data_IF_944669944013
#
_entry.id   IF_944669944013
#
_cell.length_a   1.000
_cell.length_b   1.000
_cell.length_c   1.000
_cell.angle_alpha   90.00
_cell.angle_beta   90.00
_cell.angle_gamma   90.00
#
_symmetry.space_group_name_H-M   'P 1'
#
loop_
_entity.id
_entity.type
_entity.pdbx_description
1 polymer ?
#
# COMPACT_ATOMS: atom_id res chain seq x y z
N UNK A 1 -9.65 -7.46 45.59
CA UNK A 1 -9.89 -7.44 44.48
C UNK A 1 -9.23 -8.32 43.37
N UNK A 2 -9.88 -9.09 42.63
CA UNK A 2 -9.07 -10.48 41.93
C UNK A 2 -9.22 -10.12 40.36
N UNK A 3 -8.84 -9.56 39.54
CA UNK A 3 -9.32 -10.04 37.81
C UNK A 3 -9.14 -11.26 37.33
N UNK A 4 -8.89 -11.81 36.57
CA UNK A 4 -9.16 -12.99 35.93
C UNK A 4 -7.47 -12.87 35.08
N UNK A 5 -6.56 -13.84 35.98
CA UNK A 5 -5.10 -14.48 36.02
C UNK A 5 -4.78 -15.20 34.38
N UNK A 6 -6.16 -15.57 34.21
CA UNK A 6 -5.57 -16.22 32.57
C UNK A 6 -5.63 -15.19 31.14
N UNK A 7 -5.62 -14.55 30.90
CA UNK A 7 -5.08 -13.12 30.36
C UNK A 7 -4.43 -12.14 30.57
N UNK A 8 -4.21 -10.93 30.06
CA UNK A 8 -3.56 -9.57 30.50
C UNK A 8 -4.51 -8.70 30.87
N UNK A 9 -4.93 -8.87 31.73
CA UNK A 9 -5.73 -8.20 32.99
C UNK A 9 -5.22 -7.72 33.85
N UNK A 10 -4.87 -6.37 34.50
CA UNK A 10 -5.15 -5.78 35.67
C UNK A 10 -5.99 -5.46 36.25
N UNK A 11 -5.95 -5.01 37.68
CA UNK A 11 -6.91 -4.10 38.38
C UNK A 11 -6.25 -2.95 38.28
N UNK A 12 -7.27 -1.98 38.58
CA UNK A 12 -6.62 -0.14 37.99
C UNK A 12 -7.80 0.20 39.20
N UNK A 13 -6.55 0.68 40.22
CA UNK A 13 -7.76 0.97 41.03
C UNK A 13 -8.21 2.56 41.10
N UNK A 14 -8.16 3.67 40.22
CA UNK A 14 -8.34 5.00 39.70
C UNK A 14 -9.79 4.49 38.82
N UNK A 15 -10.20 3.28 38.30
CA UNK A 15 -11.18 2.87 37.34
C UNK A 15 -11.85 1.87 38.00
N UNK A 16 -11.40 1.35 39.63
CA UNK A 16 -11.86 0.19 40.08
C UNK A 16 -12.47 -0.78 39.74
N UNK A 17 -11.55 -1.20 38.78
CA UNK A 17 -11.94 -2.50 37.56
C UNK A 17 -11.21 -2.76 36.88
N UNK A 18 -11.15 -4.29 36.54
CA UNK A 18 -10.75 -5.09 35.35
C UNK A 18 -10.55 -3.80 34.18
N UNK A 19 -8.78 -4.03 34.03
CA UNK A 19 -8.38 -3.26 32.69
C UNK A 19 -7.71 -4.20 31.79
N UNK A 20 -8.44 -4.57 30.62
CA UNK A 20 -6.76 -5.47 29.95
C UNK A 20 -5.94 -4.48 29.36
N UNK A 21 -4.76 -5.23 29.50
CA UNK A 21 -3.47 -4.66 29.00
C UNK A 21 -3.18 -4.98 27.21
N UNK A 22 -3.57 -3.59 26.55
CA UNK A 22 -3.58 -3.65 25.20
C UNK A 22 -1.69 -4.43 24.93
N UNK A 23 -1.79 -5.16 23.75
CA UNK A 23 -0.43 -5.86 23.31
C UNK A 23 0.31 -4.86 23.03
N UNK A 24 1.79 -4.95 22.90
CA UNK A 24 3.02 -4.05 22.42
C UNK A 24 2.60 -3.77 20.32
N UNK A 25 2.28 -2.48 20.05
CA UNK A 25 2.40 -2.28 18.94
C UNK A 25 0.96 -2.20 18.80
N UNK A 26 0.13 -2.35 19.69
CA UNK A 26 -1.52 -1.30 19.46
C UNK A 26 -1.83 -0.26 20.47
N UNK A 27 -2.94 0.18 19.89
CA UNK A 27 -3.72 1.62 20.25
C UNK A 27 -4.68 1.72 21.65
N UNK A 28 -4.57 1.81 22.70
CA UNK A 28 -5.51 2.02 23.88
C UNK A 28 -6.75 3.02 23.12
N UNK A 29 -7.82 2.83 23.07
CA UNK A 29 -9.17 4.24 22.82
C UNK A 29 -9.42 4.76 24.45
N UNK A 30 -9.39 3.28 25.47
CA UNK A 30 -10.39 3.74 26.84
C UNK A 30 -9.08 3.70 27.69
N UNK A 31 -9.13 4.36 28.58
CA UNK A 31 -8.03 4.35 30.10
C UNK A 31 -8.18 3.50 30.80
N UNK A 32 -9.28 2.28 30.71
CA UNK A 32 -9.16 1.54 31.03
C UNK A 32 -9.84 0.53 30.25
N UNK A 33 -9.34 -0.32 29.03
CA UNK A 33 -10.01 -1.13 28.48
C UNK A 33 -10.86 -2.36 29.06
N UNK A 34 -11.92 -3.13 27.71
CA UNK A 34 -12.46 -3.94 28.65
C UNK A 34 -12.71 -4.97 27.39
N UNK A 35 -12.77 -4.73 26.14
CA UNK A 35 -12.76 -5.28 24.84
C UNK A 35 -11.12 -5.39 24.23
N UNK A 36 -10.60 -6.66 24.33
CA UNK A 36 -9.13 -7.01 23.61
C UNK A 36 -9.52 -6.15 22.35
N UNK A 37 -10.64 -6.48 21.71
CA UNK A 37 -10.38 -6.23 19.84
C UNK A 37 -11.31 -5.02 19.67
N UNK A 38 -11.99 -4.32 20.31
CA UNK A 38 -12.57 -3.24 19.98
C UNK A 38 -11.96 -1.91 20.93
N UNK A 39 -11.14 -2.20 21.95
CA UNK A 39 -10.25 -1.36 22.68
C UNK A 39 -8.70 -1.10 22.26
N UNK A 40 -8.57 -1.94 22.09
CA UNK A 40 -6.71 -1.82 21.65
C UNK A 40 -6.95 -2.29 20.09
N UNK A 41 -7.74 -1.68 19.11
CA UNK A 41 -7.56 -1.73 17.80
C UNK A 41 -8.32 -0.29 17.44
N UNK A 42 -7.36 0.25 16.09
CA UNK A 42 -7.82 1.29 15.19
C UNK A 42 -8.73 0.58 14.79
N UNK A 43 -10.13 1.78 14.38
CA UNK A 43 -11.59 2.23 14.12
C UNK A 43 -11.09 1.90 12.52
N UNK A 44 -12.40 1.24 11.79
CA UNK A 44 -12.63 1.03 10.49
C UNK A 44 -11.83 2.31 9.95
N UNK A 45 -11.09 1.92 8.85
CA UNK A 45 -10.76 2.99 7.80
C UNK A 45 -9.40 3.57 8.88
N UNK A 46 -9.05 3.16 9.11
CA UNK A 46 -7.73 3.35 10.14
C UNK A 46 -6.95 1.73 10.19
N UNK A 47 -5.19 2.36 10.49
CA UNK A 47 -4.20 1.42 10.96
C UNK A 47 -3.73 2.08 11.98
N UNK A 48 -2.91 0.76 12.85
CA UNK A 48 -1.79 1.46 13.65
C UNK A 48 -0.65 1.89 13.09
N UNK A 49 -0.32 2.47 13.09
CA UNK A 49 1.11 3.22 12.71
C UNK A 49 1.87 3.13 13.95
N UNK A 50 3.21 1.94 13.83
CA UNK A 50 4.18 2.19 14.82
C UNK A 50 5.82 2.54 14.15
N UNK A 51 5.66 3.21 13.29
CA UNK A 51 6.96 4.11 12.91
C UNK A 51 7.15 5.34 13.63
N UNK A 52 5.97 5.23 14.70
CA UNK A 52 6.45 6.60 15.07
C UNK A 52 6.24 6.39 16.87
N UNK A 53 7.13 7.21 17.54
CA UNK A 53 7.79 7.09 18.88
C UNK A 53 6.47 6.34 20.07
N UNK A 54 5.03 6.88 19.47
CA UNK A 54 4.45 6.22 20.63
C UNK A 54 2.86 5.44 19.50
N UNK A 55 2.70 4.76 18.89
CA UNK A 55 1.80 4.12 18.16
C UNK A 55 0.46 4.49 18.67
N UNK A 56 0.24 4.92 17.33
CA UNK A 56 -1.50 6.18 16.82
C UNK A 56 -2.08 5.74 15.43
N UNK A 57 -3.57 5.61 15.35
CA UNK A 57 -4.35 5.27 14.93
C UNK A 57 -3.97 6.64 13.87
N UNK A 58 -3.52 6.13 12.59
CA UNK A 58 -3.76 6.93 10.68
C UNK A 58 -4.95 6.46 10.14
N UNK A 59 -5.28 7.34 9.29
CA UNK A 59 -6.10 6.86 8.36
C UNK A 59 -5.65 6.09 6.96
N UNK A 60 -6.10 5.05 6.75
CA UNK A 60 -5.77 4.34 5.17
C UNK A 60 -5.92 5.11 4.25
N UNK A 61 -5.01 5.04 2.95
CA UNK A 61 -5.06 6.14 1.83
C UNK A 61 -6.31 5.15 0.88
N UNK A 62 -6.76 6.06 0.53
CA UNK A 62 -8.26 6.14 -0.18
C UNK A 62 -7.58 6.04 -1.75
N UNK A 63 -7.69 4.84 -2.89
CA UNK A 63 -7.35 4.91 -3.76
C UNK A 63 -8.33 5.03 -4.78
N UNK A 64 -8.28 6.65 -4.91
CA UNK A 64 -9.21 7.43 -5.87
C UNK A 64 -8.80 7.17 -7.72
N UNK A 65 -9.57 6.40 -8.05
CA UNK A 65 -10.12 6.06 -9.59
C UNK A 65 -9.74 7.28 -10.37
N UNK A 66 -10.18 8.62 -9.62
CA UNK A 66 -9.72 10.10 -10.80
C UNK A 66 -8.15 10.09 -10.26
N UNK A 67 -7.62 9.47 -9.95
CA UNK A 67 -5.68 9.75 -9.57
C UNK A 67 -4.91 8.59 -10.45
N UNK A 68 -6.07 7.86 -11.88
CA UNK A 68 -5.46 6.94 -12.33
C UNK A 68 -4.64 5.70 -11.22
N UNK A 69 -4.92 5.35 -10.33
CA UNK A 69 -4.61 4.38 -9.54
C UNK A 69 -5.60 3.64 -8.78
N UNK A 70 -5.53 2.15 -8.60
CA UNK A 70 -6.26 1.09 -7.93
C UNK A 70 -5.89 0.54 -7.01
N UNK A 71 -6.51 -0.14 -6.03
CA UNK A 71 -6.22 -0.69 -5.03
C UNK A 71 -5.25 -2.05 -5.30
N UNK A 72 -3.83 -2.06 -4.43
CA UNK A 72 -3.31 -3.67 -4.82
C UNK A 72 -3.21 -4.16 -3.38
N UNK A 73 -3.48 -3.70 -2.23
CA UNK A 73 -3.34 -3.99 -1.01
C UNK A 73 -4.34 -3.28 -0.13
N UNK A 74 -5.40 -4.23 0.57
CA UNK A 74 -6.29 -3.54 1.02
C UNK A 74 -5.95 -3.06 2.27
N UNK A 75 -6.82 -1.63 2.51
CA UNK A 75 -6.48 -1.58 4.28
C UNK A 75 -6.70 -2.40 5.47
N UNK A 76 -6.19 -2.50 6.56
CA UNK A 76 -5.96 -3.82 7.58
C UNK A 76 -5.88 -2.76 8.68
N UNK A 77 -5.95 -3.74 9.83
CA UNK A 77 -5.80 -2.89 11.56
C UNK A 77 -4.25 -2.56 11.90
N UNK A 78 -3.16 -3.32 10.95
CA UNK A 78 -1.64 -2.30 11.17
C UNK A 78 -0.61 -2.42 9.83
N UNK A 79 -1.70 -2.20 9.01
CA UNK A 79 -1.21 -1.37 7.73
C UNK A 79 -2.03 -0.48 6.86
N UNK A 80 -1.32 0.82 6.36
CA UNK A 80 -2.35 1.22 5.04
C UNK A 80 -3.06 0.27 4.19
N UNK A 81 -3.58 0.83 3.39
CA UNK A 81 -4.08 0.17 1.61
C UNK A 81 -3.06 0.59 1.32
N UNK A 82 -2.58 0.14 -0.26
CA UNK A 82 -1.14 0.38 -0.82
C UNK A 82 -2.47 0.45 -2.21
N UNK A 83 -2.12 1.56 -2.55
CA UNK A 83 -2.37 2.16 -4.35
C UNK A 83 -1.19 1.84 -5.47
N UNK A 84 -1.43 1.33 -6.44
CA UNK A 84 -0.62 1.27 -7.40
C UNK A 84 -1.16 2.13 -8.99
N UNK A 85 -0.55 2.48 -10.09
CA UNK A 85 -1.05 2.82 -11.12
C UNK A 85 -1.81 2.18 -11.91
N UNK A 86 -2.91 2.47 -12.38
CA UNK A 86 -3.48 1.23 -13.32
C UNK A 86 -2.79 0.50 -14.65
N UNK A 87 -2.59 -0.45 -14.95
CA UNK A 87 -2.48 -0.66 -16.21
C UNK A 87 -2.16 -0.43 -17.56
N UNK A 88 -0.78 0.01 -17.87
CA UNK A 88 -0.52 0.78 -18.86
C UNK A 88 -0.05 2.07 -18.37
N UNK A 89 0.14 2.92 -17.02
CA UNK A 89 0.61 3.56 -16.23
C UNK A 89 1.96 3.19 -15.43
N UNK A 90 2.80 4.11 -15.17
CA UNK A 90 3.62 4.06 -14.09
C UNK A 90 4.04 5.15 -13.03
N UNK A 91 4.54 4.91 -11.82
CA UNK A 91 4.07 6.25 -11.05
C UNK A 91 5.30 7.00 -11.26
N UNK A 92 5.24 8.47 -11.47
CA UNK A 92 5.92 9.37 -11.76
C UNK A 92 6.48 10.14 -10.46
N UNK A 93 5.29 10.12 -9.79
CA UNK A 93 5.30 11.05 -8.13
C UNK A 93 5.17 9.73 -7.14
N UNK A 94 5.98 8.89 -6.63
CA UNK A 94 5.59 8.31 -5.67
C UNK A 94 5.35 8.77 -4.04
N UNK A 95 4.52 8.21 -3.32
CA UNK A 95 4.32 8.82 -1.99
C UNK A 95 4.18 7.48 -1.04
N UNK A 96 4.21 7.75 0.23
CA UNK A 96 3.96 6.71 1.35
C UNK A 96 2.77 6.03 0.60
N UNK A 97 2.72 4.86 0.11
CA UNK A 97 1.72 3.88 -0.31
C UNK A 97 0.39 4.26 -0.85
N UNK A 98 0.94 5.39 -1.46
CA UNK A 98 0.15 5.84 -2.92
C UNK A 98 0.73 6.74 -4.53
N UNK A 99 0.33 6.59 -5.42
CA UNK A 99 0.76 7.50 -6.18
C UNK A 99 0.17 8.85 -6.69
N UNK A 100 1.16 9.74 -6.90
CA UNK A 100 0.60 11.41 -6.65
C UNK A 100 0.14 11.53 -8.15
N UNK A 101 1.08 11.02 -9.14
CA UNK A 101 0.85 10.86 -10.83
C UNK A 101 1.02 10.47 -11.38
N UNK A 102 0.15 9.57 -11.86
CA UNK A 102 0.70 8.50 -12.85
C UNK A 102 0.58 9.17 -14.53
N UNK A 103 1.42 8.22 -15.02
CA UNK A 103 1.94 8.66 -16.38
C UNK A 103 1.70 7.40 -17.29
N UNK A 104 1.33 7.44 -18.75
CA UNK A 104 0.96 6.42 -19.56
C UNK A 104 2.60 6.09 -19.90
N UNK A 105 3.20 4.80 -19.37
CA UNK A 105 3.94 4.16 -20.46
C UNK A 105 5.00 4.53 -21.41
N UNK A 106 6.04 4.50 -22.01
CA UNK A 106 6.31 5.78 -22.83
C UNK A 106 6.17 4.44 -23.75
N UNK A 107 5.84 5.14 -25.49
CA UNK A 107 5.67 3.87 -26.34
C UNK A 107 6.82 4.01 -27.72
N UNK A 108 7.36 3.10 -27.68
CA UNK A 108 8.75 2.79 -28.25
C UNK A 108 8.16 2.82 -30.04
N UNK A 109 9.20 3.95 -30.49
CA UNK A 109 8.48 3.98 -31.57
C UNK A 109 9.35 3.28 -32.90
N UNK A 110 8.68 3.14 -33.94
CA UNK A 110 9.46 2.09 -35.07
C UNK A 110 10.58 2.55 -35.15
N UNK A 111 11.23 1.36 -35.61
CA UNK A 111 12.79 0.69 -35.15
C UNK A 111 13.39 0.41 -33.86
N UNK A 112 12.12 0.72 -33.06
CA UNK A 112 12.65 0.61 -31.10
C UNK A 112 11.48 -0.64 -30.72
N UNK A 113 12.22 -1.71 -30.12
CA UNK A 113 11.05 -2.63 -29.31
C UNK A 113 11.15 -2.51 -27.97
N UNK A 114 10.30 -2.98 -27.32
CA UNK A 114 10.39 -2.88 -25.75
C UNK A 114 11.33 -3.70 -24.89
N UNK A 115 12.41 -3.42 -24.79
CA UNK A 115 13.73 -4.12 -23.79
C UNK A 115 12.83 -4.54 -22.59
N UNK A 116 12.70 -3.94 -21.73
CA UNK A 116 11.68 -3.71 -20.28
C UNK A 116 10.55 -3.23 -20.09
N UNK A 117 9.65 -4.23 -19.96
CA UNK A 117 8.12 -3.90 -19.92
C UNK A 117 8.06 -2.51 -18.63
N UNK A 118 7.22 -1.70 -18.94
CA UNK A 118 7.14 -0.82 -17.87
C UNK A 118 6.31 -1.91 -16.57
N UNK A 119 6.25 -1.38 -15.68
CA UNK A 119 5.12 -1.73 -14.56
C UNK A 119 4.46 -0.70 -14.06
N UNK A 120 3.72 -0.68 -12.35
CA UNK A 120 3.16 0.40 -12.11
C UNK A 120 3.91 1.60 -11.41
N UNK A 121 5.24 1.27 -10.88
CA UNK A 121 6.51 1.95 -10.72
C UNK A 121 7.54 2.15 -11.43
N UNK A 122 7.65 1.83 -12.59
CA UNK A 122 8.96 2.10 -13.53
C UNK A 122 8.67 2.29 -15.10
N UNK A 123 8.60 3.09 -16.20
CA UNK A 123 8.27 3.15 -17.37
C UNK A 123 8.76 2.24 -18.09
N UNK A 124 8.80 2.01 -19.35
CA UNK A 124 9.10 1.03 -20.80
C UNK A 124 10.58 1.56 -20.80
N UNK A 125 11.27 0.62 -21.27
CA UNK A 125 12.43 0.74 -21.80
C UNK A 125 12.22 -0.12 -22.80
N UNK A 126 12.50 0.81 -24.03
CA UNK A 126 12.99 0.74 -25.30
C UNK A 126 14.96 0.64 -25.98
N UNK A 127 14.77 -0.80 -26.69
CA UNK A 127 16.03 -0.50 -27.48
C UNK A 127 15.67 -0.40 -29.36
N UNK A 128 16.85 -0.30 -29.55
CA UNK A 128 16.98 -0.27 -31.04
C UNK A 128 16.42 -2.03 -31.28
N UNK A 129 15.86 -2.23 -32.64
CA UNK A 129 15.87 -3.56 -32.80
C UNK A 129 17.08 -3.88 -33.66
N UNK A 130 17.58 -4.92 -32.92
CA UNK A 130 18.76 -5.97 -33.49
C UNK A 130 18.42 -6.48 -34.60
N UNK A 131 19.84 -6.48 -35.80
CA UNK A 131 19.83 -7.09 -37.02
C UNK A 131 19.24 -8.16 -37.28
N UNK A 132 18.15 -8.16 -37.80
CA UNK A 132 17.06 -9.40 -38.63
C UNK A 132 15.77 -9.29 -37.82
N UNK A 133 15.57 -8.24 -37.22
CA UNK A 133 14.66 -8.01 -36.23
C UNK A 133 13.64 -6.39 -35.98
N UNK A 134 12.61 -6.38 -36.40
CA UNK A 134 12.25 -5.56 -36.02
C UNK A 134 10.58 -4.94 -35.65
N UNK A 135 10.43 -3.54 -35.48
CA UNK A 135 9.37 -2.80 -35.63
C UNK A 135 8.45 -1.73 -35.91
N UNK A 136 7.28 -1.73 -36.61
CA UNK A 136 6.85 -0.75 -37.32
C UNK A 136 5.78 0.17 -36.84
N UNK A 137 5.33 0.09 -35.68
CA UNK A 137 4.31 0.70 -35.24
C UNK A 137 5.24 1.60 -33.86
N UNK A 138 4.60 2.40 -33.25
CA UNK A 138 4.45 2.63 -31.82
C UNK A 138 3.74 2.04 -30.72
N UNK A 139 4.64 1.75 -29.67
CA UNK A 139 3.88 0.91 -29.27
C UNK A 139 4.80 0.54 -27.76
N UNK A 140 4.07 0.72 -26.46
CA UNK A 140 4.38 0.56 -25.20
C UNK A 140 4.62 -1.02 -24.63
N UNK A 141 4.40 -1.81 -25.34
CA UNK A 141 4.28 -3.42 -25.32
C UNK A 141 4.91 -4.17 -26.19
N UNK A 142 4.91 -4.03 -27.19
CA UNK A 142 5.56 -4.52 -28.69
C UNK A 142 7.06 -4.58 -28.33
N UNK A 143 7.70 -5.93 -28.29
CA UNK A 143 8.96 -6.59 -28.71
C UNK A 143 9.48 -6.31 -30.12
N UNK A 144 10.88 -6.23 -30.47
CA UNK A 144 10.92 -6.33 -31.57
C UNK A 144 10.91 -8.08 -32.27
N UNK A 145 10.11 -7.81 -33.33
CA UNK A 145 9.69 -8.94 -34.14
C UNK A 145 11.06 -9.77 -35.41
N UNK A 146 10.71 -10.92 -35.97
CA UNK A 146 12.13 -11.02 -35.96
C UNK A 146 11.40 -10.82 -38.45
N UNK A 147 12.53 -10.30 -39.13
CA UNK A 147 11.82 -10.21 -40.56
C UNK A 147 11.23 -11.44 -40.80
N UNK A 148 9.91 -11.51 -42.10
CA UNK A 148 9.39 -12.41 -42.57
C UNK A 148 10.26 -12.16 -44.07
#
# INVERSE_FOLDING_TARGET
>A
HSCDTRGNWFYDETSRSCCYQCPSGSVKKKACPQDPAADCRCGPGQYVNTGVRKPRCDACVLCKKESDVVEKEPCSFNSSSVCECRPGLFCQLPTDYTCLRCQPHTACQPGFGVRVRGTSAHDVTCEECPAGTFSDHSSSTDICKPHT
#
